data_IF_233055687605
#
_entry.id   IF_233055687605
#
_cell.length_a   1.000
_cell.length_b   1.000
_cell.length_c   1.000
_cell.angle_alpha   90.00
_cell.angle_beta   90.00
_cell.angle_gamma   90.00
#
_symmetry.space_group_name_H-M   'P 1'
#
loop_
_entity.id
_entity.type
_entity.pdbx_description
1 polymer ?
#
# COMPACT_ATOMS: atom_id res chain seq x y z
N UNK A 1 36.66 -12.24 -8.51
CA UNK A 1 35.73 -12.96 -7.98
C UNK A 1 34.78 -11.96 -8.53
N UNK A 2 34.14 -11.63 -9.55
CA UNK A 2 33.24 -11.09 -10.02
C UNK A 2 31.75 -11.36 -9.94
N UNK A 3 31.37 -10.95 -8.57
CA UNK A 3 30.01 -10.58 -8.29
C UNK A 3 29.18 -10.41 -9.35
N UNK A 4 28.38 -10.85 -10.62
CA UNK A 4 27.65 -10.26 -11.40
C UNK A 4 26.14 -9.70 -10.34
N UNK A 5 26.52 -8.12 -10.52
CA UNK A 5 25.83 -7.38 -10.26
C UNK A 5 24.37 -6.66 -10.77
N UNK A 6 24.31 -7.05 -11.97
CA UNK A 6 23.16 -7.58 -13.08
C UNK A 6 21.55 -7.44 -12.02
N UNK A 7 20.45 -7.30 -12.56
CA UNK A 7 19.48 -7.66 -11.59
C UNK A 7 18.69 -8.49 -11.86
N UNK A 8 18.40 -9.43 -11.74
CA UNK A 8 17.88 -10.72 -12.19
C UNK A 8 16.61 -9.94 -12.49
N UNK A 9 16.03 -10.39 -13.63
CA UNK A 9 15.09 -10.25 -14.08
C UNK A 9 13.93 -10.93 -13.72
N UNK A 10 13.16 -9.73 -13.51
CA UNK A 10 11.90 -10.56 -13.02
C UNK A 10 11.21 -11.03 -13.57
N UNK A 11 10.37 -12.24 -13.61
CA UNK A 11 8.97 -12.42 -14.26
C UNK A 11 7.80 -11.86 -14.63
N UNK A 12 7.32 -11.59 -15.55
CA UNK A 12 6.24 -10.50 -15.87
C UNK A 12 5.35 -10.83 -14.90
N UNK A 13 4.49 -9.46 -14.40
CA UNK A 13 3.28 -9.51 -13.35
C UNK A 13 2.52 -10.29 -14.00
N UNK A 14 1.31 -10.29 -13.22
CA UNK A 14 -0.19 -11.15 -13.50
C UNK A 14 -1.01 -10.23 -13.06
N UNK A 15 -2.27 -9.91 -13.35
CA UNK A 15 -3.16 -8.81 -12.86
C UNK A 15 -4.44 -9.59 -11.75
N UNK A 16 -4.40 -10.98 -11.52
CA UNK A 16 -4.72 -12.01 -10.79
C UNK A 16 -3.58 -11.78 -9.39
N UNK A 17 -2.64 -12.13 -9.51
CA UNK A 17 -1.25 -11.97 -8.76
C UNK A 17 -0.74 -13.35 -9.27
N UNK A 18 0.44 -13.25 -9.10
CA UNK A 18 1.83 -14.69 -9.94
C UNK A 18 1.61 -15.68 -7.89
N UNK A 19 1.71 -16.86 -8.15
CA UNK A 19 1.92 -17.85 -7.92
C UNK A 19 2.96 -17.77 -6.65
N UNK A 20 3.15 -17.88 -5.74
CA UNK A 20 4.34 -17.40 -4.87
C UNK A 20 4.88 -18.52 -4.44
N UNK A 21 5.89 -18.45 -3.59
CA UNK A 21 6.24 -20.19 -3.03
C UNK A 21 5.90 -20.94 -1.82
N UNK A 22 4.60 -20.58 -1.27
CA UNK A 22 3.52 -21.34 -0.79
C UNK A 22 2.75 -21.67 -2.09
N UNK A 23 2.76 -21.82 -3.31
CA UNK A 23 1.30 -21.95 -4.01
C UNK A 23 0.04 -21.20 -4.24
N UNK A 24 0.31 -20.19 -3.35
CA UNK A 24 -1.08 -19.09 -3.70
C UNK A 24 -0.58 -17.68 -4.29
N UNK A 25 -1.66 -17.24 -5.14
CA UNK A 25 -1.46 -16.27 -6.03
C UNK A 25 -1.35 -14.84 -5.33
N UNK A 26 -0.22 -13.94 -5.64
CA UNK A 26 0.29 -12.78 -5.06
C UNK A 26 0.64 -11.78 -5.37
N UNK A 27 0.78 -10.34 -4.85
CA UNK A 27 1.59 -9.48 -5.74
C UNK A 27 2.87 -9.56 -5.23
N UNK A 28 3.86 -8.97 -5.96
CA UNK A 28 4.95 -8.90 -5.36
C UNK A 28 5.29 -7.28 -4.16
N UNK A 29 4.92 -7.47 -2.86
CA UNK A 29 4.44 -6.14 -1.87
C UNK A 29 5.63 -5.72 -1.36
N UNK A 30 6.89 -6.05 -2.17
CA UNK A 30 8.31 -5.48 -0.87
C UNK A 30 8.65 -6.10 0.06
N UNK A 31 8.18 -6.25 0.68
CA UNK A 31 8.57 -7.46 1.81
C UNK A 31 9.55 -8.05 1.71
N UNK A 32 10.72 -8.26 2.46
CA UNK A 32 12.32 -8.97 1.53
C UNK A 32 11.68 -10.44 2.34
N UNK A 33 11.44 -10.34 3.56
CA UNK A 33 10.88 -11.49 4.16
C UNK A 33 10.12 -12.13 4.22
N UNK A 34 9.14 -12.27 3.26
CA UNK A 34 8.07 -12.64 2.72
C UNK A 34 8.54 -13.74 2.17
N UNK A 35 8.84 -14.96 2.20
CA UNK A 35 8.81 -15.76 1.40
C UNK A 35 8.03 -16.40 0.22
N UNK A 36 6.31 -16.64 1.07
CA UNK A 36 5.98 -16.60 0.11
C UNK A 36 5.16 -15.70 -1.17
N UNK A 37 5.87 -14.13 -1.48
CA UNK A 37 5.86 -13.25 -1.98
C UNK A 37 6.44 -13.98 -3.63
N UNK A 38 5.60 -13.50 -4.73
CA UNK A 38 6.08 -13.71 -6.03
C UNK A 38 7.48 -12.90 -6.63
N UNK A 39 8.05 -13.48 -7.78
CA UNK A 39 8.84 -12.52 -7.74
C UNK A 39 8.61 -11.68 -9.16
N UNK A 40 7.81 -11.12 -9.88
CA UNK A 40 7.32 -10.78 -10.60
C UNK A 40 7.50 -9.01 -10.43
N UNK A 41 7.25 -8.36 -11.92
CA UNK A 41 7.20 -7.14 -11.87
C UNK A 41 5.93 -6.72 -11.89
N UNK A 42 5.01 -6.55 -11.06
CA UNK A 42 3.95 -6.21 -10.78
C UNK A 42 3.73 -4.67 -11.39
N UNK A 43 4.59 -3.75 -10.46
CA UNK A 43 4.75 -2.56 -11.23
C UNK A 43 4.83 -2.39 -12.39
N UNK A 44 5.29 -3.11 -13.32
CA UNK A 44 5.25 -3.39 -14.83
C UNK A 44 4.23 -3.28 -15.52
N UNK A 45 3.70 -4.05 -14.62
CA UNK A 45 2.27 -4.26 -15.55
C UNK A 45 1.33 -3.28 -15.18
N UNK A 46 1.24 -2.95 -14.13
CA UNK A 46 0.26 -1.94 -13.81
C UNK A 46 0.62 -0.75 -14.21
N UNK A 47 1.94 -0.30 -14.18
CA UNK A 47 2.23 1.08 -15.05
C UNK A 47 2.10 0.98 -17.16
N UNK A 48 1.89 -0.57 -17.23
CA UNK A 48 1.89 -0.70 -18.52
C UNK A 48 0.20 0.06 -19.14
N UNK A 49 -0.80 -0.78 -17.75
CA UNK A 49 -1.81 -0.92 -18.11
C UNK A 49 -2.32 0.79 -17.46
N UNK A 50 -2.23 1.36 -16.78
CA UNK A 50 -2.22 3.02 -16.64
C UNK A 50 -2.09 4.15 -17.83
N UNK A 51 -0.84 3.60 -18.04
CA UNK A 51 -0.50 4.33 -19.75
C UNK A 51 -1.49 4.00 -21.07
N UNK A 52 -1.86 2.84 -20.97
CA UNK A 52 -2.84 2.14 -21.85
C UNK A 52 -4.11 3.36 -21.54
N UNK A 53 -4.60 3.22 -20.59
CA UNK A 53 -5.82 3.58 -20.17
C UNK A 53 -6.11 5.19 -20.80
N UNK A 54 -4.74 5.53 -20.27
CA UNK A 54 -4.54 7.42 -20.43
C UNK A 54 -4.65 7.29 -21.94
N UNK A 55 -3.97 6.60 -22.50
CA UNK A 55 -3.65 6.89 -24.35
C UNK A 55 -4.82 6.71 -24.98
N UNK A 56 -5.43 5.62 -24.70
CA UNK A 56 -5.97 4.66 -25.78
C UNK A 56 -7.82 4.91 -25.12
N UNK A 57 -8.15 5.16 -24.30
CA UNK A 57 -9.47 5.28 -23.27
C UNK A 57 -10.20 6.63 -22.38
N UNK A 58 -8.92 7.35 -22.72
CA UNK A 58 -9.67 9.37 -22.42
C UNK A 58 -9.37 8.79 -20.80
N UNK A 59 -8.74 8.12 -20.31
CA UNK A 59 -8.66 8.27 -18.50
C UNK A 59 -7.82 9.63 -18.28
N UNK A 60 -8.30 10.60 -17.42
CA UNK A 60 -7.64 11.28 -17.25
C UNK A 60 -6.63 10.95 -16.28
N UNK A 61 -5.02 11.28 -16.64
CA UNK A 61 -3.86 11.18 -16.45
C UNK A 61 -4.03 11.87 -14.76
N UNK A 62 -4.63 12.76 -14.49
CA UNK A 62 -4.69 13.52 -13.42
C UNK A 62 -5.25 12.71 -12.17
N UNK A 63 -6.08 11.87 -12.38
CA UNK A 63 -7.01 11.08 -11.66
C UNK A 63 -7.14 9.58 -11.69
N UNK A 64 -5.53 9.15 -11.34
CA UNK A 64 -5.11 8.03 -11.84
C UNK A 64 -5.04 7.57 -10.01
N UNK A 65 -5.55 6.34 -9.58
CA UNK A 65 -5.81 6.25 -8.19
C UNK A 65 -5.36 4.55 -7.77
N UNK A 66 -4.69 4.09 -6.77
CA UNK A 66 -4.15 3.01 -6.48
C UNK A 66 -5.23 2.60 -5.43
N UNK A 67 -5.92 1.53 -5.55
CA UNK A 67 -6.15 0.80 -4.00
C UNK A 67 -6.19 -0.71 -4.00
N UNK A 68 -5.95 -1.33 -2.67
CA UNK A 68 -6.07 -2.81 -2.39
C UNK A 68 -6.53 -3.12 -1.25
N UNK A 69 -6.47 -4.30 -0.84
CA UNK A 69 -6.81 -4.74 0.91
C UNK A 69 -5.92 -5.84 1.08
N UNK A 70 -4.96 -6.05 2.02
CA UNK A 70 -3.80 -7.01 2.82
C UNK A 70 -3.36 -7.16 1.73
N UNK A 71 -2.39 -7.91 1.09
CA UNK A 71 -1.30 -8.23 0.04
C UNK A 71 -1.77 -7.09 -1.27
N UNK A 72 -2.79 -6.81 -1.73
CA UNK A 72 -2.74 -6.09 -2.88
C UNK A 72 -3.01 -4.40 -2.07
N UNK A 73 -3.44 -4.15 -0.44
CA UNK A 73 -2.92 -3.00 -0.38
C UNK A 73 -1.56 -2.86 0.30
N UNK A 74 -0.93 -4.14 0.20
CA UNK A 74 0.75 -3.76 0.25
C UNK A 74 1.32 -3.18 -1.11
N UNK A 75 0.54 -4.36 -2.33
CA UNK A 75 1.39 -3.69 -3.56
C UNK A 75 0.50 -1.99 -3.73
N UNK A 76 -0.62 -1.73 -3.10
CA UNK A 76 -0.80 -0.18 -3.20
C UNK A 76 0.54 0.76 -2.83
N UNK A 77 1.15 0.37 -1.54
CA UNK A 77 1.86 0.67 -0.96
C UNK A 77 3.20 1.37 -1.76
N UNK A 78 3.63 0.06 -2.33
CA UNK A 78 4.76 -0.38 -3.65
C UNK A 78 4.35 0.53 -4.78
N UNK A 79 3.35 0.42 -5.11
CA UNK A 79 2.89 1.49 -6.45
C UNK A 79 2.94 2.88 -6.04
N UNK A 80 2.39 3.04 -4.58
CA UNK A 80 3.06 4.72 -4.64
C UNK A 80 4.36 5.38 -4.23
N UNK A 81 4.64 3.90 -3.83
CA UNK A 81 6.54 4.56 -4.19
C UNK A 81 7.20 4.65 -5.53
N UNK A 82 6.85 3.60 -6.13
CA UNK A 82 7.86 3.47 -7.47
C UNK A 82 6.81 3.86 -8.38
N UNK A 83 5.52 4.35 -8.77
CA UNK A 83 4.72 5.42 -9.61
C UNK A 83 4.29 6.84 -8.65
N UNK A 84 4.46 7.07 -7.76
CA UNK A 84 4.19 8.32 -7.10
C UNK A 84 3.83 9.01 -8.08
N UNK A 85 4.44 9.53 -9.01
CA UNK A 85 4.36 10.87 -9.90
C UNK A 85 3.13 10.60 -11.12
N UNK A 86 3.06 8.74 -10.93
CA UNK A 86 1.53 9.33 -11.80
C UNK A 86 0.13 8.61 -11.21
N UNK A 87 0.31 8.66 -10.15
CA UNK A 87 -0.92 8.54 -9.06
C UNK A 87 -1.49 9.80 -8.38
N UNK A 88 -2.52 10.58 -8.27
CA UNK A 88 -2.93 11.17 -7.85
C UNK A 88 -3.34 10.99 -5.93
N UNK A 89 -3.53 9.57 -5.80
CA UNK A 89 -4.04 9.58 -4.68
C UNK A 89 -4.06 7.50 -4.56
N UNK A 90 -3.67 7.32 -2.83
CA UNK A 90 -3.94 5.75 -3.32
C UNK A 90 -4.28 5.70 -1.33
N UNK A 91 -4.98 4.05 -1.43
CA UNK A 91 -6.40 3.66 -0.67
C UNK A 91 -5.47 1.95 0.04
N UNK A 92 -5.31 1.75 1.26
CA UNK A 92 -5.31 0.49 1.52
C UNK A 92 -6.26 0.29 3.11
N UNK A 93 -6.39 -1.30 2.78
CA UNK A 93 -7.29 -1.82 3.56
C UNK A 93 -6.82 -3.01 4.59
N UNK A 94 -6.65 -3.00 5.58
CA UNK A 94 -6.07 -4.29 6.58
C UNK A 94 -4.55 -4.66 5.75
N UNK A 95 -3.94 -3.41 5.55
CA UNK A 95 -2.48 -3.68 5.07
C UNK A 95 -1.95 -2.54 5.98
N UNK A 96 -0.26 -2.82 5.89
CA UNK A 96 1.04 -1.67 6.15
C UNK A 96 1.79 -1.99 5.52
N UNK A 97 2.52 -0.98 5.52
CA UNK A 97 4.18 -0.64 5.06
C UNK A 97 4.88 -1.72 5.81
N UNK A 98 6.42 -2.69 4.90
CA UNK A 98 7.24 -3.78 5.11
C UNK A 98 7.53 -3.39 6.02
N UNK A 99 8.32 -4.03 7.46
CA UNK A 99 9.50 -3.69 8.25
C UNK A 99 10.47 -3.79 7.47
N UNK A 100 10.93 -4.14 6.22
CA UNK A 100 12.35 -4.65 5.93
C UNK A 100 11.75 -4.74 4.14
N UNK A 101 11.78 -3.51 3.34
CA UNK A 101 11.24 -3.66 2.17
C UNK A 101 12.68 -3.56 0.67
N UNK A 102 12.35 -4.21 0.16
CA UNK A 102 13.16 -4.06 -0.85
C UNK A 102 13.38 -3.41 -2.57
N UNK A 103 12.08 -2.77 -2.44
CA UNK A 103 11.66 -1.52 -2.82
C UNK A 103 12.20 -0.09 -2.52
N UNK A 104 12.13 0.79 -3.63
CA UNK A 104 12.55 2.06 -3.22
C UNK A 104 11.55 2.80 -2.55
N UNK A 105 12.25 3.65 -1.24
CA UNK A 105 11.44 4.53 -0.46
C UNK A 105 10.46 5.33 -1.50
N UNK A 106 9.25 5.91 -0.29
CA UNK A 106 8.75 6.72 -1.15
C UNK A 106 8.85 7.83 -1.18
N UNK A 107 9.52 9.12 -2.31
CA UNK A 107 9.88 9.94 -2.52
C UNK A 107 8.76 11.20 -3.28
N UNK A 108 7.52 10.91 -3.44
CA UNK A 108 6.16 11.86 -4.05
C UNK A 108 5.33 11.71 -2.75
N UNK A 109 5.13 12.89 -2.01
CA UNK A 109 3.85 12.81 -1.42
C UNK A 109 2.57 12.85 -1.75
N UNK A 110 1.52 11.86 -2.05
CA UNK A 110 0.56 11.75 -2.06
C UNK A 110 -0.70 11.45 -1.44
N UNK A 111 -1.73 11.68 -1.37
CA UNK A 111 -3.11 11.62 -0.48
C UNK A 111 -3.00 10.30 -0.19
N UNK A 112 -3.46 10.16 1.23
CA UNK A 112 -3.44 8.64 1.35
C UNK A 112 -4.43 8.37 2.16
N UNK A 113 -5.11 6.99 1.79
CA UNK A 113 -6.57 6.32 2.98
C UNK A 113 -6.09 5.16 3.24
N UNK A 114 -5.84 5.08 4.83
CA UNK A 114 -4.93 3.60 5.15
C UNK A 114 -6.24 3.31 6.65
N UNK A 115 -6.68 2.48 5.96
CA UNK A 115 -7.55 1.46 6.94
C UNK A 115 -7.46 0.33 7.75
N UNK A 116 -7.28 0.30 8.59
CA UNK A 116 -6.99 -0.53 9.56
C UNK A 116 -7.96 -1.13 11.00
N UNK A 117 -7.73 -2.20 11.28
CA UNK A 117 -8.45 -3.08 11.97
C UNK A 117 -7.13 -3.00 13.52
N UNK A 118 -7.97 -2.58 14.60
CA UNK A 118 -7.06 -3.11 15.79
C UNK A 118 -7.22 -4.04 16.48
N UNK A 119 -8.09 -4.89 16.08
CA UNK A 119 -8.44 -6.83 16.41
C UNK A 119 -8.12 -7.56 14.99
N UNK A 120 -6.84 -7.32 13.81
CA UNK A 120 -6.74 -7.58 13.02
C UNK A 120 -5.58 -8.73 13.32
N UNK A 121 -5.69 -9.76 13.08
CA UNK A 121 -5.20 -11.42 13.66
C UNK A 121 -4.25 -11.41 12.31
N UNK A 122 -4.71 -11.02 11.35
CA UNK A 122 -3.87 -11.56 10.13
C UNK A 122 -2.15 -9.74 10.10
N UNK A 123 -2.75 -9.12 9.91
CA UNK A 123 -1.94 -7.72 9.55
C UNK A 123 -1.91 -6.58 11.03
N UNK A 124 -1.38 -7.15 11.96
CA UNK A 124 -1.23 -6.38 13.19
C UNK A 124 -0.85 -4.95 13.51
N UNK A 125 -2.46 -4.49 14.02
CA UNK A 125 -1.96 -2.94 14.13
C UNK A 125 -1.05 -2.45 14.91
N UNK A 126 -0.55 -2.86 15.52
CA UNK A 126 0.97 -2.82 16.32
C UNK A 126 2.25 -3.09 15.64
N UNK A 127 2.06 -3.82 14.36
CA UNK A 127 3.11 -4.20 13.77
C UNK A 127 3.41 -5.40 14.08
N UNK A 128 4.59 -5.91 13.39
CA UNK A 128 4.71 -7.25 13.79
C UNK A 128 4.66 -8.56 12.55
N UNK A 129 4.65 -10.05 12.90
CA UNK A 129 4.41 -10.52 11.79
C UNK A 129 3.47 -11.16 10.99
N UNK A 130 3.30 -11.01 10.01
CA UNK A 130 2.09 -11.29 9.20
C UNK A 130 1.54 -12.66 8.87
N UNK A 131 0.47 -13.17 9.29
CA UNK A 131 0.23 -14.62 9.97
C UNK A 131 -1.03 -15.25 8.97
N UNK A 132 -1.61 -15.35 7.95
CA UNK A 132 -3.00 -16.08 7.54
C UNK A 132 -3.37 -17.97 7.69
N UNK A 133 -3.87 -17.64 8.49
CA UNK A 133 -4.77 -18.93 9.15
C UNK A 133 -3.41 -19.44 9.68
N UNK A 134 -2.57 -19.15 10.80
CA UNK A 134 -1.35 -19.53 11.03
C UNK A 134 -0.22 -20.19 10.48
N UNK A 135 -0.34 -19.62 9.11
CA UNK A 135 0.87 -19.85 8.49
C UNK A 135 1.91 -19.03 8.49
N UNK A 136 3.51 -19.24 8.66
CA UNK A 136 4.41 -18.51 8.87
C UNK A 136 5.16 -18.42 7.37
N UNK A 137 5.75 -17.25 7.48
CA UNK A 137 6.83 -16.54 6.29
C UNK A 137 6.30 -15.85 5.20
N UNK A 138 5.13 -15.22 5.66
CA UNK A 138 4.94 -13.97 5.44
C UNK A 138 5.87 -12.31 5.60
N UNK A 139 6.77 -12.59 6.63
CA UNK A 139 7.40 -11.53 6.56
C UNK A 139 6.91 -10.88 7.50
N UNK A 140 7.26 -9.00 7.93
CA UNK A 140 6.83 -8.58 9.12
C UNK A 140 6.57 -7.23 8.62
N UNK A 141 5.52 -6.30 9.14
CA UNK A 141 5.26 -5.07 8.75
C UNK A 141 5.73 -4.07 10.28
N UNK A 142 5.64 -3.01 9.76
CA UNK A 142 5.44 -1.72 10.80
C UNK A 142 4.21 -1.67 11.22
N UNK A 143 4.11 -0.92 12.54
CA UNK A 143 2.87 -0.34 13.18
C UNK A 143 1.82 0.15 11.92
N UNK A 144 0.35 0.22 12.61
CA UNK A 144 -0.15 1.04 11.19
C UNK A 144 -0.24 2.35 11.47
N UNK A 145 0.36 2.93 12.92
CA UNK A 145 0.60 4.70 13.00
C UNK A 145 1.49 4.95 12.44
N UNK A 146 2.78 4.08 12.42
CA UNK A 146 3.96 4.14 11.76
C UNK A 146 4.22 4.56 10.39
N UNK A 147 2.89 3.73 9.67
CA UNK A 147 2.83 3.94 8.25
C UNK A 147 2.10 4.90 7.82
N UNK A 148 1.21 5.59 9.20
CA UNK A 148 0.41 6.35 8.40
C UNK A 148 1.10 7.78 8.78
N UNK A 149 1.84 7.56 9.79
CA UNK A 149 2.99 8.69 10.23
C UNK A 149 4.31 8.84 9.14
N UNK A 150 4.39 8.16 8.31
CA UNK A 150 5.48 8.00 7.58
C UNK A 150 4.60 8.75 6.32
N UNK A 151 3.76 8.39 5.68
CA UNK A 151 2.98 9.15 4.70
C UNK A 151 3.12 10.89 5.16
N UNK A 152 2.33 11.27 6.00
CA UNK A 152 2.18 12.24 6.45
C UNK A 152 3.13 13.34 6.83
N UNK A 153 4.27 12.66 7.04
CA UNK A 153 5.85 13.05 6.93
C UNK A 153 6.30 13.80 5.90
N UNK A 154 5.98 12.53 4.84
CA UNK A 154 6.55 12.79 3.53
C UNK A 154 5.93 14.08 2.62
N UNK A 155 4.39 13.98 3.20
CA UNK A 155 3.41 15.35 3.03
C UNK A 155 3.59 16.58 4.11
N UNK A 156 4.56 16.78 4.02
CA UNK A 156 5.38 17.81 5.57
C UNK A 156 3.98 18.18 6.02
N UNK A 157 2.76 17.58 6.76
CA UNK A 157 1.82 17.92 7.52
C UNK A 157 2.18 17.67 8.61
N UNK A 158 1.45 18.37 10.13
CA UNK A 158 1.67 18.53 11.15
C UNK A 158 1.56 17.51 11.87
N UNK A 159 1.99 17.36 13.37
CA UNK A 159 1.64 15.55 14.05
C UNK A 159 0.14 16.17 14.27
N UNK A 160 -0.30 17.09 14.67
CA UNK A 160 -1.51 17.25 15.19
C UNK A 160 -2.72 17.37 13.98
N UNK A 161 -3.49 16.60 14.18
CA UNK A 161 -4.55 15.76 12.81
C UNK A 161 -5.74 17.77 12.73
N UNK A 162 -6.04 17.62 11.25
CA UNK A 162 -7.15 18.12 11.58
C UNK A 162 -8.35 18.37 12.06
N UNK A 163 -8.76 16.85 12.09
CA UNK A 163 -9.67 16.40 12.74
C UNK A 163 -9.72 15.04 13.12
N UNK A 164 -10.49 14.63 14.17
CA UNK A 164 -10.26 12.72 14.44
C UNK A 164 -11.94 12.80 15.64
N UNK A 165 -12.60 11.97 15.09
CA UNK A 165 -13.56 12.03 15.53
C UNK A 165 -14.31 10.46 15.32
N UNK A 166 -15.22 9.73 15.80
CA UNK A 166 -16.07 8.50 15.71
C UNK A 166 -16.83 8.73 14.75
N UNK A 167 -16.92 7.88 13.91
CA UNK A 167 -17.91 7.51 12.84
C UNK A 167 -19.37 7.24 13.25
N UNK A 168 -20.16 7.24 12.65
CA UNK A 168 -21.38 7.24 13.34
C UNK A 168 -22.06 5.85 13.32
N UNK A 169 -22.03 5.29 14.10
CA UNK A 169 -22.35 3.79 14.52
C UNK A 169 -24.07 2.98 14.18
N UNK A 170 -23.95 2.09 13.42
CA UNK A 170 -25.53 2.14 13.02
C UNK A 170 -26.04 0.84 13.60
N UNK A 171 -25.16 0.30 14.22
CA UNK A 171 -25.72 -0.99 14.84
C UNK A 171 -25.25 -1.43 16.00
N UNK A 172 -25.59 -0.56 17.00
CA UNK A 172 -25.56 -1.19 18.44
C UNK A 172 -24.80 -2.62 18.85
N UNK A 173 -25.76 -3.49 18.18
CA UNK A 173 -24.94 -4.90 18.65
C UNK A 173 -23.37 -5.33 18.36
N UNK A 174 -22.80 -4.30 17.50
CA UNK A 174 -21.58 -4.69 16.71
C UNK A 174 -20.36 -3.91 17.52
N UNK A 175 -20.00 -4.93 18.11
CA UNK A 175 -18.67 -4.18 19.18
C UNK A 175 -17.90 -3.27 18.33
N UNK A 176 -17.75 -3.39 17.01
CA UNK A 176 -16.69 -2.85 16.22
C UNK A 176 -16.92 -0.98 16.17
N UNK A 177 -16.01 -0.12 16.34
CA UNK A 177 -16.17 1.35 16.14
C UNK A 177 -15.18 1.67 15.32
N UNK A 178 -15.16 2.72 14.05
CA UNK A 178 -14.39 3.38 13.38
C UNK A 178 -14.07 4.92 13.97
N UNK A 179 -12.76 4.98 13.86
CA UNK A 179 -12.64 6.46 14.14
C UNK A 179 -12.29 6.93 13.02
N UNK A 180 -12.17 8.45 12.43
CA UNK A 180 -11.56 8.71 10.65
C UNK A 180 -10.54 9.64 11.79
N UNK A 181 -9.21 9.90 11.29
CA UNK A 181 -8.53 10.92 11.40
C UNK A 181 -7.90 11.50 10.25
N UNK A 182 -8.40 12.75 10.14
CA UNK A 182 -7.88 13.06 9.15
C UNK A 182 -6.61 14.50 9.76
N UNK A 183 -5.50 14.42 8.43
CA UNK A 183 -4.68 15.47 8.39
C UNK A 183 -4.88 16.42 6.67
N UNK A 184 -4.47 17.40 7.03
CA UNK A 184 -4.94 18.32 5.93
C UNK A 184 -5.52 18.67 5.48
N UNK A 185 -6.16 19.56 4.70
CA UNK A 185 -7.05 19.94 4.19
C UNK A 185 -7.74 18.80 2.49
N UNK A 186 -9.02 18.86 2.36
CA UNK A 186 -8.92 18.28 0.92
C UNK A 186 -8.98 19.75 0.24
N UNK A 187 -8.07 18.92 -0.50
CA UNK A 187 -7.98 20.19 -1.52
C UNK A 187 -8.37 20.04 -2.54
N UNK A 188 -8.81 21.15 -3.67
CA UNK A 188 -9.67 21.24 -4.57
C UNK A 188 -8.82 20.13 -5.42
N UNK A 189 -9.75 19.19 -6.33
CA UNK A 189 -8.96 18.20 -7.24
C UNK A 189 -8.37 19.55 -8.05
N UNK A 190 -6.59 18.42 -8.61
CA UNK A 190 -5.51 19.38 -9.22
C UNK A 190 -4.68 20.02 -8.38
N UNK A 191 -4.91 20.36 -7.02
CA UNK A 191 -4.31 20.55 -6.42
C UNK A 191 -2.73 20.37 -5.83
N UNK A 192 -1.63 20.61 -5.23
CA UNK A 192 -0.39 19.78 -4.81
C UNK A 192 -1.47 19.95 -3.13
N UNK A 193 -1.21 19.20 -2.28
CA UNK A 193 -1.90 19.52 -0.49
C UNK A 193 -0.33 20.08 -0.50
N UNK A 194 -0.48 20.87 0.64
CA UNK A 194 0.64 21.92 1.13
C UNK A 194 0.40 21.20 2.81
#
# INVERSE_FOLDING_TARGET
>A
MDGDSRPRRRAAGRADGARGGDGKAGWHDCRLDAASSPQTDDVGLIAAIIRREVAERDADPARVYAMGMSNGGMMAFRLASELGGSLAAFATVGASMARRSGCAAPSHPLSALIVAGTADPVVPYAGGPVSLFGGKGRGEVIAMADSASFWRRLDQLPDIPHSSAQLPHSNADDPTRATLTQWGRAGPPGGCCC
#
